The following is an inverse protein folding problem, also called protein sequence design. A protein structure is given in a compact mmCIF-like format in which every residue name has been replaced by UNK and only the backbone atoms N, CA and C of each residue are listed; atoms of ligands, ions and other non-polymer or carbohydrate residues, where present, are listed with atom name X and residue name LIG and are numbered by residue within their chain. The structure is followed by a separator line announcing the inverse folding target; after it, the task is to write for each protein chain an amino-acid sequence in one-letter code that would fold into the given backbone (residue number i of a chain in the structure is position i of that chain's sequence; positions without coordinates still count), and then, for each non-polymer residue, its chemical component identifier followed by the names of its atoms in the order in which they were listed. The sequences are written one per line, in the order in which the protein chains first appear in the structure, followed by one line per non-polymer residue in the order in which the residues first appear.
data_IF_073581657387
#
_entry.id   IF_073581657387
#
_cell.length_a   1.000
_cell.length_b   1.000
_cell.length_c   1.000
_cell.angle_alpha   90.00
_cell.angle_beta   90.00
_cell.angle_gamma   90.00
#
_symmetry.space_group_name_H-M   'P 1'
#
loop_
_entity.id
_entity.type
_entity.pdbx_description
1 polymer ?
#
# COMPACT_ATOMS: atom_id res chain seq x y z
N UNK A 1 62.89 46.23 22.54
CA UNK A 1 62.95 46.02 20.75
C UNK A 1 62.21 44.64 20.78
N UNK A 2 62.10 44.82 19.20
CA UNK A 2 61.10 43.99 18.77
C UNK A 2 61.47 42.36 18.48
N UNK A 3 61.08 41.32 18.04
CA UNK A 3 59.53 40.46 17.06
C UNK A 3 59.31 39.45 18.15
N UNK A 4 58.00 39.48 17.81
CA UNK A 4 57.42 39.07 16.67
C UNK A 4 57.51 37.59 16.92
N UNK A 5 56.21 36.87 16.81
CA UNK A 5 55.67 35.37 16.22
C UNK A 5 54.49 35.42 16.46
N UNK A 6 53.57 35.65 15.32
CA UNK A 6 52.20 35.33 14.88
C UNK A 6 52.16 33.61 15.56
N UNK A 7 51.03 32.70 16.20
CA UNK A 7 50.67 31.23 16.04
C UNK A 7 49.53 31.65 15.61
N UNK A 8 49.64 30.84 13.74
CA UNK A 8 48.65 30.83 12.75
C UNK A 8 47.87 29.28 13.43
N UNK A 9 46.91 29.76 14.01
CA UNK A 9 46.22 28.35 13.91
C UNK A 9 45.36 28.01 12.88
N UNK A 10 45.93 26.85 12.26
CA UNK A 10 45.56 26.27 11.27
C UNK A 10 44.25 25.31 11.76
N UNK A 11 43.04 26.54 11.54
CA UNK A 11 41.64 25.34 11.88
C UNK A 11 41.65 24.93 10.58
N UNK A 12 41.44 23.37 10.68
CA UNK A 12 40.58 22.78 9.82
C UNK A 12 39.10 23.05 9.22
N UNK A 13 38.95 23.39 8.45
CA UNK A 13 37.39 23.64 7.34
C UNK A 13 37.12 22.05 7.33
N UNK A 14 35.95 22.03 8.50
CA UNK A 14 35.23 20.91 8.32
C UNK A 14 34.56 20.71 6.74
N UNK A 15 34.14 20.29 5.87
CA UNK A 15 33.34 20.46 4.44
C UNK A 15 31.87 19.83 5.21
N UNK A 16 31.04 20.97 4.73
CA UNK A 16 30.14 20.92 5.22
C UNK A 16 28.79 19.55 5.24
N UNK A 17 28.10 19.93 6.49
CA UNK A 17 27.30 18.50 6.37
C UNK A 17 26.34 18.32 5.08
N UNK A 18 26.55 17.88 4.46
CA UNK A 18 25.70 17.62 3.06
C UNK A 18 24.71 17.05 4.07
N UNK A 19 23.25 17.40 3.00
CA UNK A 19 22.13 16.77 2.83
C UNK A 19 20.95 15.95 3.46
N UNK A 20 20.12 16.51 3.69
CA UNK A 20 18.85 15.90 4.24
C UNK A 20 19.05 14.99 2.98
N UNK A 21 18.46 13.91 3.68
CA UNK A 21 17.19 12.82 2.76
C UNK A 21 16.97 12.14 3.76
N UNK A 22 15.44 11.83 3.79
CA UNK A 22 15.15 10.81 4.49
C UNK A 22 14.82 9.49 3.27
N UNK A 23 15.20 8.40 2.95
CA UNK A 23 15.57 7.69 1.65
C UNK A 23 13.74 7.51 1.51
N UNK A 24 12.84 8.34 1.12
CA UNK A 24 11.87 7.90 0.86
C UNK A 24 11.75 6.81 -0.46
N UNK A 25 11.92 6.01 -0.41
CA UNK A 25 11.68 4.94 -1.57
C UNK A 25 10.22 5.61 -2.23
N UNK A 26 10.45 6.59 -3.56
CA UNK A 26 9.17 6.62 -4.67
C UNK A 26 8.71 5.58 -4.54
N UNK A 27 7.40 5.43 -3.93
CA UNK A 27 6.46 4.27 -4.86
C UNK A 27 7.01 4.79 -6.33
N UNK A 28 6.74 3.53 -6.74
CA UNK A 28 6.41 3.74 -8.14
C UNK A 28 5.03 4.22 -8.62
N UNK A 29 5.57 5.31 -9.72
CA UNK A 29 5.02 6.64 -10.13
C UNK A 29 3.61 6.39 -9.79
N UNK A 30 2.69 5.24 -10.10
CA UNK A 30 1.20 4.89 -10.51
C UNK A 30 0.77 4.61 -8.91
N UNK A 31 1.57 3.87 -7.77
CA UNK A 31 1.31 3.39 -6.55
C UNK A 31 0.50 4.84 -6.30
N UNK A 32 1.40 5.86 -6.06
CA UNK A 32 1.18 6.68 -5.23
C UNK A 32 -0.61 7.12 -5.60
N UNK A 33 -0.38 7.64 -6.73
CA UNK A 33 -1.81 7.63 -7.61
C UNK A 33 -2.73 6.90 -7.17
N UNK A 34 -2.42 5.38 -6.99
CA UNK A 34 -3.80 5.00 -6.92
C UNK A 34 -3.94 4.80 -5.08
N UNK A 35 -3.09 5.01 -4.74
CA UNK A 35 -3.08 5.40 -2.80
C UNK A 35 -4.46 6.66 -2.54
N UNK A 36 -3.73 7.85 -3.55
CA UNK A 36 -4.50 9.44 -3.13
C UNK A 36 -5.78 8.95 -3.76
N UNK A 37 -6.16 8.10 -4.91
CA UNK A 37 -7.50 8.00 -5.60
C UNK A 37 -8.30 7.00 -4.29
N UNK A 38 -7.95 6.32 -3.89
CA UNK A 38 -8.26 5.30 -2.40
C UNK A 38 -8.27 6.51 -1.27
N UNK A 39 -7.78 7.31 -0.62
CA UNK A 39 -7.68 8.33 0.07
C UNK A 39 -8.87 9.13 -0.13
N UNK A 40 -8.55 9.84 -1.59
CA UNK A 40 -9.99 11.01 -1.77
C UNK A 40 -11.34 10.14 -1.70
N UNK A 41 -11.42 9.43 -2.04
CA UNK A 41 -12.96 7.86 -2.27
C UNK A 41 -13.54 7.58 -0.54
N UNK A 42 -12.52 7.93 0.80
CA UNK A 42 -13.15 7.24 1.82
C UNK A 42 -14.44 7.77 2.29
N UNK A 43 -15.06 6.96 2.77
CA UNK A 43 -16.57 7.00 2.86
C UNK A 43 -17.65 7.34 1.41
N UNK A 44 -17.40 7.32 0.69
CA UNK A 44 -17.72 7.42 -0.81
C UNK A 44 -18.13 6.66 -1.27
N UNK A 45 -19.34 6.27 -1.50
CA UNK A 45 -19.52 4.90 -3.05
C UNK A 45 -18.54 5.22 -4.24
N UNK A 46 -17.81 4.23 -4.60
CA UNK A 46 -17.26 4.43 -6.24
C UNK A 46 -18.03 3.92 -6.85
N UNK A 47 -18.32 4.47 -8.23
CA UNK A 47 -19.62 3.60 -8.96
C UNK A 47 -20.59 2.81 -8.53
N UNK A 48 -20.77 1.43 -9.03
CA UNK A 48 -21.77 0.72 -8.39
C UNK A 48 -21.80 0.22 -7.18
N UNK A 49 -20.75 0.51 -6.32
CA UNK A 49 -20.62 0.31 -5.12
C UNK A 49 -19.51 -1.37 -4.89
N UNK A 50 -19.49 -2.09 -6.22
CA UNK A 50 -18.89 -3.38 -5.68
C UNK A 50 -17.78 -3.11 -5.54
N UNK A 51 -16.90 -4.30 -5.06
CA UNK A 51 -15.28 -4.09 -3.85
C UNK A 51 -14.63 -3.79 -5.41
N UNK A 52 -14.21 -4.63 -6.53
CA UNK A 52 -13.47 -4.26 -7.54
C UNK A 52 -13.73 -2.67 -8.54
N UNK A 53 -14.45 -2.37 -8.07
CA UNK A 53 -15.07 -0.78 -8.68
C UNK A 53 -14.33 0.42 -8.04
N UNK A 54 -13.32 0.13 -6.44
CA UNK A 54 -12.68 0.43 -6.44
C UNK A 54 -11.45 0.53 -6.95
N UNK A 55 -10.81 -0.53 -6.71
CA UNK A 55 -9.32 -0.75 -7.48
C UNK A 55 -9.20 -0.56 -9.20
N UNK A 56 -10.71 -0.51 -9.80
CA UNK A 56 -10.88 -0.49 -11.37
C UNK A 56 -10.96 1.15 -11.45
N UNK A 57 -11.50 1.88 -10.54
CA UNK A 57 -11.42 3.36 -11.08
C UNK A 57 -10.70 3.80 -10.69
N UNK A 58 -9.55 3.57 -9.03
CA UNK A 58 -7.96 3.66 -9.22
C UNK A 58 -6.51 3.28 -10.29
N UNK A 59 -7.40 2.02 -10.94
CA UNK A 59 -6.46 1.54 -11.97
C UNK A 59 -6.53 2.83 -13.17
N UNK A 60 -7.83 2.86 -13.77
CA UNK A 60 -8.07 3.80 -14.60
C UNK A 60 -7.85 5.50 -14.76
N UNK A 61 -8.13 5.76 -13.58
CA UNK A 61 -7.57 7.41 -12.76
C UNK A 61 -5.84 7.61 -13.70
N UNK A 62 -5.14 6.52 -12.80
CA UNK A 62 -4.01 6.37 -12.85
C UNK A 62 -3.08 5.83 -13.66
N UNK A 63 -4.05 5.54 -15.08
CA UNK A 63 -3.78 5.60 -16.13
C UNK A 63 -3.00 3.95 -16.33
N UNK A 64 -3.39 3.12 -15.36
CA UNK A 64 -2.71 1.59 -15.19
C UNK A 64 -3.32 1.23 -16.58
N UNK A 65 -2.35 -0.05 -16.83
CA UNK A 65 -2.50 -1.59 -17.57
C UNK A 65 -3.09 -2.30 -17.03
N UNK A 66 -4.35 -2.41 -17.07
CA UNK A 66 -5.10 -3.63 -16.74
C UNK A 66 -6.26 -4.48 -17.39
N UNK A 67 -6.97 -5.89 -17.17
CA UNK A 67 -7.64 -6.71 -18.30
C UNK A 67 -8.98 -5.86 -18.46
N UNK A 68 -9.39 -5.19 -17.46
CA UNK A 68 -10.60 -4.66 -17.01
C UNK A 68 -11.43 -5.99 -16.53
N UNK A 69 -10.74 -6.81 -15.53
CA UNK A 69 -11.33 -8.16 -14.67
C UNK A 69 -10.67 -8.41 -13.86
N UNK A 70 -9.64 -9.21 -13.50
CA UNK A 70 -8.74 -9.66 -12.43
C UNK A 70 -7.55 -9.34 -12.70
N UNK A 71 -7.13 -9.24 -14.11
CA UNK A 71 -5.62 -9.14 -14.12
C UNK A 71 -5.33 -7.68 -13.74
N UNK A 72 -5.13 -7.11 -12.47
CA UNK A 72 -4.52 -5.91 -12.26
C UNK A 72 -3.33 -5.58 -12.44
N UNK A 73 -2.78 -6.56 -13.05
CA UNK A 73 -1.49 -5.49 -12.95
C UNK A 73 0.32 -6.68 -12.97
N UNK A 74 0.91 -7.01 -12.86
CA UNK A 74 1.97 -7.98 -12.55
C UNK A 74 1.56 -8.84 -11.23
N UNK A 75 1.33 -10.27 -11.35
CA UNK A 75 1.26 -11.22 -9.80
C UNK A 75 2.57 -10.85 -9.42
N UNK A 76 2.80 -11.08 -7.67
CA UNK A 76 3.53 -10.42 -6.86
C UNK A 76 3.49 -12.11 -5.88
N UNK A 77 4.63 -12.37 -6.19
CA UNK A 77 5.02 -13.73 -5.30
C UNK A 77 5.36 -13.13 -3.78
N UNK A 78 4.25 -12.71 -2.97
CA UNK A 78 4.00 -11.49 -1.71
C UNK A 78 5.20 -12.39 -0.14
N UNK A 79 5.73 -13.73 -0.78
CA UNK A 79 6.50 -14.39 -0.10
C UNK A 79 8.24 -14.23 -0.14
N UNK A 80 8.63 -13.84 -1.25
CA UNK A 80 9.62 -13.21 -1.64
C UNK A 80 9.90 -11.81 -2.14
N UNK A 81 8.58 -10.97 -2.57
CA UNK A 81 8.41 -9.60 -3.17
C UNK A 81 7.74 -8.82 -1.56
N UNK A 82 8.63 -7.57 -1.74
CA UNK A 82 7.70 -6.54 -0.76
C UNK A 82 6.52 -6.24 -1.21
N UNK A 83 5.33 -5.88 -0.90
CA UNK A 83 4.05 -5.27 -0.88
C UNK A 83 4.56 -4.15 -0.22
N UNK A 84 3.71 -3.13 -1.40
CA UNK A 84 4.04 -2.17 -1.08
C UNK A 84 2.27 -0.77 -1.58
N UNK A 85 2.46 0.16 -0.43
CA UNK A 85 1.10 0.87 -0.72
C UNK A 85 0.90 0.54 -2.55
N UNK A 86 -0.55 0.63 -3.10
CA UNK A 86 -1.21 1.00 -4.26
C UNK A 86 -1.00 -0.23 -4.82
N UNK A 87 -0.22 -1.31 -4.30
CA UNK A 87 -0.53 -3.14 -4.47
C UNK A 87 -2.41 -3.55 -4.65
N UNK A 88 -2.39 -4.43 -5.34
CA UNK A 88 -3.99 -4.93 -5.43
C UNK A 88 -3.98 -6.14 -4.84
N UNK A 89 -4.63 -6.46 -3.82
CA UNK A 89 -5.15 -7.66 -3.53
C UNK A 89 -6.64 -8.61 -3.73
N UNK A 90 -6.73 -9.37 -4.33
CA UNK A 90 -7.54 -10.19 -4.80
C UNK A 90 -7.81 -11.67 -4.15
N UNK A 91 -8.82 -11.35 -3.17
CA UNK A 91 -9.49 -12.58 -2.11
C UNK A 91 -10.23 -13.37 -3.17
N UNK A 92 -9.60 -14.79 -2.81
CA UNK A 92 -10.79 -16.29 -3.35
C UNK A 92 -11.00 -17.08 -2.30
N UNK A 93 -11.78 -17.19 -1.66
CA UNK A 93 -12.39 -18.16 -0.66
C UNK A 93 -11.48 -18.21 0.45
N UNK A 94 -11.03 -16.82 0.64
CA UNK A 94 -10.27 -16.57 1.88
C UNK A 94 -10.98 -16.29 2.97
N UNK A 95 -10.48 -17.10 4.05
CA UNK A 95 -10.89 -17.37 5.27
C UNK A 95 -10.11 -16.44 6.44
N UNK A 96 -10.43 -15.35 7.00
CA UNK A 96 -9.39 -14.89 8.24
C UNK A 96 -10.45 -15.26 9.61
N UNK A 97 -9.24 -15.54 10.47
CA UNK A 97 -9.10 -15.68 11.98
C UNK A 97 -8.76 -14.72 13.05
N UNK A 98 -9.55 -13.79 14.01
CA UNK A 98 -9.17 -12.92 14.82
C UNK A 98 -9.48 -13.37 16.02
N UNK A 99 -8.95 -13.54 16.74
CA UNK A 99 -8.74 -13.75 18.42
C UNK A 99 -8.57 -12.63 19.12
N UNK A 100 -9.53 -12.19 19.93
CA UNK A 100 -9.95 -10.92 20.73
C UNK A 100 -10.85 -11.23 21.57
N UNK A 101 -10.12 -11.74 23.06
CA UNK A 101 -10.62 -11.79 24.29
C UNK A 101 -11.97 -12.56 24.42
N UNK A 102 -11.46 -13.82 24.54
CA UNK A 102 -12.62 -14.98 24.32
C UNK A 102 -13.22 -15.17 23.95
N UNK A 103 -13.28 -14.27 22.04
CA UNK A 103 -14.05 -14.89 21.15
C UNK A 103 -13.16 -14.82 19.93
N UNK A 104 -13.39 -15.24 19.38
CA UNK A 104 -12.97 -15.37 17.33
C UNK A 104 -13.89 -15.08 16.65
N UNK A 105 -13.36 -14.04 16.22
CA UNK A 105 -13.63 -13.36 14.92
C UNK A 105 -13.78 -13.92 13.40
N UNK A 106 -14.51 -14.32 12.30
CA UNK A 106 -14.42 -14.58 11.24
C UNK A 106 -14.82 -13.87 10.15
N UNK A 107 -14.09 -13.52 9.36
CA UNK A 107 -14.90 -12.77 8.12
C UNK A 107 -14.28 -14.34 6.77
N UNK A 108 -15.19 -14.00 5.64
CA UNK A 108 -15.31 -14.96 4.79
C UNK A 108 -15.35 -14.26 3.28
N UNK A 109 -14.23 -14.42 2.57
CA UNK A 109 -14.13 -13.71 1.57
C UNK A 109 -14.28 -14.78 -0.19
N UNK A 110 -15.48 -14.85 -0.18
CA UNK A 110 -15.49 -16.06 -1.43
C UNK A 110 -14.91 -15.23 -2.53
N UNK A 111 -15.22 -13.51 -3.05
CA UNK A 111 -14.07 -12.69 -4.03
C UNK A 111 -14.23 -11.74 -3.46
N UNK A 112 -13.33 -11.01 -3.35
CA UNK A 112 -13.37 -9.79 -2.72
C UNK A 112 -12.00 -8.81 -3.31
N UNK A 113 -12.14 -7.79 -3.83
CA UNK A 113 -10.66 -6.69 -4.26
C UNK A 113 -10.49 -5.63 -3.28
N UNK A 114 -8.98 -5.49 -2.97
CA UNK A 114 -9.03 -4.01 -2.24
C UNK A 114 -7.37 -3.75 -2.58
N UNK A 115 -7.31 -2.42 -2.15
CA UNK A 115 -6.08 -1.56 -2.49
C UNK A 115 -5.42 -1.36 -1.08
N UNK A 116 -3.95 -1.84 -1.33
CA UNK A 116 -3.07 -1.53 -0.21
C UNK A 116 -2.92 -0.07 -0.06
N UNK A 117 -3.60 0.45 1.13
CA UNK A 117 -3.03 1.94 0.83
C UNK A 117 -1.80 1.99 2.54
N UNK A 118 -1.62 1.02 3.15
CA UNK A 118 -0.71 1.55 3.75
C UNK A 118 -0.08 0.12 4.51
N UNK A 119 1.41 -0.01 4.28
CA UNK A 119 1.87 -1.38 5.03
C UNK A 119 2.71 -0.56 6.66
N UNK A 120 2.04 -1.58 7.14
CA UNK A 120 2.34 -1.20 8.78
C UNK A 120 3.42 -1.82 9.16
N UNK A 121 3.44 -3.16 8.57
CA UNK A 121 4.63 -4.36 8.93
C UNK A 121 4.65 -5.20 7.59
N UNK A 122 5.73 -6.26 7.45
CA UNK A 122 5.60 -7.99 6.75
C UNK A 122 4.18 -8.20 6.92
N UNK A 123 3.43 -8.72 5.67
CA UNK A 123 1.77 -9.19 6.15
C UNK A 123 1.21 -8.37 7.16
N UNK A 124 0.95 -7.41 7.38
CA UNK A 124 0.20 -6.46 8.10
C UNK A 124 -0.20 -5.19 7.40
N UNK A 125 -1.49 -5.06 7.14
CA UNK A 125 -1.52 -4.22 5.88
C UNK A 125 -2.69 -3.10 6.01
N UNK A 126 -2.97 -1.78 6.04
CA UNK A 126 -4.34 -1.22 5.99
C UNK A 126 -4.51 -1.40 4.26
N UNK A 127 -5.60 -1.96 3.97
CA UNK A 127 -6.56 -2.35 2.84
C UNK A 127 -7.53 -0.64 2.91
N UNK A 128 -7.78 -0.70 1.60
CA UNK A 128 -9.04 0.11 1.28
C UNK A 128 -9.71 -1.13 0.41
N UNK A 129 -11.43 -0.94 1.04
CA UNK A 129 -12.19 -1.73 -0.07
C UNK A 129 -13.67 -1.17 0.03
N UNK A 130 -14.82 -1.50 -0.65
CA UNK A 130 -16.17 -1.20 -0.28
C UNK A 130 -16.96 -2.56 -0.42
N UNK A 131 -17.85 -2.42 -0.42
CA UNK A 131 -19.26 -3.68 -0.10
C UNK A 131 -18.57 -5.09 0.51
N UNK A 132 -18.47 -4.39 1.52
CA UNK A 132 -17.69 -5.63 2.93
C UNK A 132 -18.88 -4.82 4.29
N UNK A 133 -19.33 -6.07 4.60
CA UNK A 133 -20.50 -5.88 5.54
C UNK A 133 -21.56 -5.38 5.18
N UNK A 134 -21.81 -5.68 4.00
CA UNK A 134 -23.11 -4.41 3.07
C UNK A 134 -22.90 -3.16 3.10
N UNK A 135 -21.87 -2.59 3.02
CA UNK A 135 -21.45 -1.38 3.33
C UNK A 135 -20.77 -1.28 1.92
N UNK A 136 -21.83 -0.21 1.28
CA UNK A 136 -20.93 -0.28 -0.96
C UNK A 136 -20.09 1.10 -0.63
N UNK A 137 -19.16 1.47 0.60
CA UNK A 137 -18.63 2.62 0.59
C UNK A 137 -17.38 2.56 0.93
N UNK A 138 -16.77 3.50 0.61
CA UNK A 138 -14.73 2.84 0.55
C UNK A 138 -14.77 3.27 2.18
N UNK A 139 -14.14 1.71 2.85
CA UNK A 139 -13.70 1.98 4.42
C UNK A 139 -12.22 1.42 4.12
N UNK A 140 -11.88 1.36 5.65
CA UNK A 140 -10.29 0.54 5.86
C UNK A 140 -10.46 -0.25 6.71
N UNK A 141 -9.71 -1.60 6.51
CA UNK A 141 -9.52 -2.23 7.16
C UNK A 141 -7.89 -3.12 7.49
N UNK A 142 -7.74 -3.60 8.29
CA UNK A 142 -6.03 -3.96 8.54
C UNK A 142 -6.27 -5.43 8.06
N UNK A 143 -5.73 -6.18 7.09
CA UNK A 143 -5.50 -7.31 6.54
C UNK A 143 -4.05 -7.92 7.72
N UNK A 144 -4.07 -8.86 8.46
CA UNK A 144 -3.41 -9.34 8.69
C UNK A 144 -3.08 -11.29 8.03
N UNK A 145 -1.51 -11.18 7.22
CA UNK A 145 -1.62 -12.46 6.59
C UNK A 145 -1.62 -13.78 7.82
N UNK A 146 -0.99 -13.46 8.93
CA UNK A 146 -0.94 -14.39 10.62
C UNK A 146 -2.43 -15.27 10.56
N UNK A 147 -3.35 -14.04 10.35
CA UNK A 147 -5.40 -14.34 10.34
C UNK A 147 -5.32 -15.21 8.90
N UNK A 148 -4.98 -15.56 8.09
CA UNK A 148 -5.72 -16.07 7.20
C UNK A 148 -5.54 -17.68 7.16
N UNK A 149 -6.38 -18.23 7.22
CA UNK A 149 -6.73 -19.68 7.48
C UNK A 149 -6.97 -20.87 6.10
N UNK A 150 -7.36 -20.42 5.24
CA UNK A 150 -7.57 -20.63 3.85
C UNK A 150 -7.76 -19.88 2.90
N UNK A 151 -8.13 -20.33 1.61
CA UNK A 151 -8.16 -19.27 0.17
C UNK A 151 -6.98 -18.99 -0.45
N UNK A 152 -7.15 -18.30 -1.25
CA UNK A 152 -5.98 -17.45 -2.37
C UNK A 152 -6.13 -15.65 -1.52
N UNK A 153 -4.79 -15.49 -1.87
CA UNK A 153 -4.58 -14.02 -1.76
C UNK A 153 -3.29 -13.80 -2.88
N UNK A 154 -3.97 -13.09 -4.01
CA UNK A 154 -3.26 -12.73 -4.77
C UNK A 154 -2.98 -11.18 -5.29
N UNK A 155 -1.49 -11.02 -4.60
CA UNK A 155 -1.20 -8.80 -4.92
C UNK A 155 -0.83 -8.96 -6.17
N UNK A 156 -0.88 -8.13 -6.74
CA UNK A 156 -0.44 -7.18 -8.16
C UNK A 156 0.07 -6.05 -7.61
N UNK A 157 0.85 -6.22 -8.00
CA UNK A 157 1.70 -4.83 -8.49
C UNK A 157 1.22 -3.86 -9.75
N UNK A 158 0.23 -2.73 -9.94
CA UNK A 158 0.07 -1.73 -10.97
C UNK A 158 1.11 -1.66 -11.36
N UNK A 159 0.75 -1.64 -13.04
CA UNK A 159 1.64 -1.31 -14.19
C UNK A 159 1.14 -0.30 -14.97
N UNK A 160 1.82 1.20 -15.74
CA UNK A 160 1.85 1.70 -16.35
C UNK A 160 0.78 1.90 -17.61
N UNK A 161 0.11 2.39 -18.20
CA UNK A 161 -0.44 1.81 -19.49
C UNK A 161 0.76 2.19 -20.87
N UNK A 162 0.51 1.72 -21.83
CA UNK A 162 1.47 2.34 -22.86
C UNK A 162 1.42 3.95 -23.44
#
# INVERSE_FOLDING_TARGET
MRFGTFILLLGLAFPGRGQDSTATHPLPGINQHIVDFAAAHLGKKVDRGECWDLAAGALNEAGAKWDGAYGFGTVLDWRKQEIKPGDIVQFEGVTTERRIEGRIEQDIYCKHTAIVVVVQDRGVYTIAHQNFGNVRKVATTVLRLADVRGGKLIFYRPVPGP
#
